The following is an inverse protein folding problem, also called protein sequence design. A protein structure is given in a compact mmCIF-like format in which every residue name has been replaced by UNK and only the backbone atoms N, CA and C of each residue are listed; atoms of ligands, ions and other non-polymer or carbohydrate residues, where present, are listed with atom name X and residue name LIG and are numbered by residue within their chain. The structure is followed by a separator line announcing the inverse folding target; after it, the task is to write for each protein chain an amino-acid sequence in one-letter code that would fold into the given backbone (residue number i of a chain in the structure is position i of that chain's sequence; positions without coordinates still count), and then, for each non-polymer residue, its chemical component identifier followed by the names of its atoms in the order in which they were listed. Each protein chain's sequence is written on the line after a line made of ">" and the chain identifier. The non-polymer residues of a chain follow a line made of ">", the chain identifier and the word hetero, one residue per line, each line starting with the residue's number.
data_IF_184187835290
#
_entry.id   IF_184187835290
#
_cell.length_a   1.000
_cell.length_b   1.000
_cell.length_c   1.000
_cell.angle_alpha   90.00
_cell.angle_beta   90.00
_cell.angle_gamma   90.00
#
_symmetry.space_group_name_H-M   'P 1'
#
loop_
_entity.id
_entity.type
_entity.pdbx_description
1 polymer ?
#
# COMPACT_ATOMS: atom_id res chain seq x y z
N UNK A 1 -5.64 -6.05 19.76
CA UNK A 1 -5.07 -5.44 18.33
C UNK A 1 -4.10 -7.02 17.89
N UNK A 2 -4.63 -6.96 16.60
CA UNK A 2 -4.23 -8.02 15.62
C UNK A 2 -3.59 -7.58 14.79
N UNK A 3 -2.56 -7.25 14.36
CA UNK A 3 -1.67 -6.55 13.10
C UNK A 3 -1.18 -8.19 12.73
N UNK A 4 -1.67 -7.72 11.12
CA UNK A 4 -1.71 -8.55 10.06
C UNK A 4 -0.07 -8.48 9.49
N UNK A 5 0.87 -9.68 9.16
CA UNK A 5 2.10 -9.69 9.34
C UNK A 5 2.33 -10.30 7.53
N UNK A 6 3.25 -10.24 7.00
CA UNK A 6 3.18 -10.68 5.61
C UNK A 6 4.28 -11.46 5.88
N UNK A 7 5.05 -12.48 6.26
CA UNK A 7 6.34 -13.13 6.26
C UNK A 7 7.41 -13.51 4.74
N UNK A 8 8.42 -12.41 5.23
CA UNK A 8 9.80 -12.52 3.89
C UNK A 8 8.64 -12.08 2.35
N UNK A 9 8.05 -10.89 3.23
CA UNK A 9 7.48 -9.90 1.36
C UNK A 9 8.05 -8.79 1.39
N UNK A 10 9.10 -8.29 2.22
CA UNK A 10 10.01 -6.83 1.72
C UNK A 10 10.63 -7.24 0.64
N UNK A 11 11.02 -6.38 -0.40
CA UNK A 11 11.14 -6.52 -1.84
C UNK A 11 12.77 -6.29 -1.43
N UNK A 12 13.16 -5.41 -0.50
CA UNK A 12 14.88 -4.99 -0.57
C UNK A 12 15.49 -5.99 0.37
N UNK A 13 15.07 -6.23 1.35
CA UNK A 13 15.67 -7.23 2.75
C UNK A 13 15.08 -8.49 3.06
N UNK A 14 13.90 -9.00 1.85
CA UNK A 14 13.42 -10.37 2.44
C UNK A 14 12.87 -10.33 3.98
N UNK A 15 12.48 -9.42 4.60
CA UNK A 15 12.15 -9.43 6.09
C UNK A 15 10.74 -9.38 5.93
N UNK A 16 9.72 -9.37 6.88
CA UNK A 16 8.56 -9.52 7.37
C UNK A 16 8.12 -7.93 7.17
N UNK A 17 6.38 -8.06 6.89
CA UNK A 17 5.92 -6.59 6.49
C UNK A 17 4.66 -6.86 7.27
N UNK A 18 4.93 -5.27 8.17
CA UNK A 18 3.08 -4.92 8.53
C UNK A 18 2.44 -4.37 7.93
N UNK A 19 0.94 -4.88 7.80
CA UNK A 19 0.26 -3.67 7.29
C UNK A 19 -0.43 -2.60 7.96
N UNK A 20 -0.51 -1.44 7.53
CA UNK A 20 -0.47 -0.31 8.15
C UNK A 20 -1.56 0.15 6.98
N UNK A 21 -2.26 1.21 7.77
CA UNK A 21 -3.29 2.22 7.52
C UNK A 21 -2.93 3.86 7.59
N UNK A 22 -3.41 4.66 6.69
CA UNK A 22 -3.16 6.17 6.75
C UNK A 22 -4.52 6.85 6.17
N UNK A 23 -4.11 8.09 6.06
CA UNK A 23 -5.23 9.02 5.05
C UNK A 23 -5.01 8.70 3.94
N UNK A 24 -4.32 8.13 3.12
CA UNK A 24 -3.57 7.85 2.17
C UNK A 24 -4.21 6.48 1.67
N UNK A 25 -4.51 5.34 2.51
CA UNK A 25 -4.80 3.96 2.39
C UNK A 25 -4.14 3.24 3.49
N UNK A 26 -3.98 2.15 2.32
CA UNK A 26 -3.65 0.85 3.56
C UNK A 26 -1.76 0.98 2.79
N UNK A 27 -0.96 0.19 3.64
CA UNK A 27 0.64 0.32 3.19
C UNK A 27 0.73 -0.75 3.60
N UNK A 28 2.11 -1.28 3.42
CA UNK A 28 2.73 -2.16 4.22
C UNK A 28 4.29 -1.88 4.63
N UNK A 29 4.65 -2.14 5.53
CA UNK A 29 6.19 -1.55 6.11
C UNK A 29 6.86 -2.77 7.00
N UNK A 30 8.13 -2.63 6.42
CA UNK A 30 9.18 -3.98 6.73
C UNK A 30 9.07 -3.85 8.21
N UNK A 31 9.80 -4.25 8.88
CA UNK A 31 9.83 -4.44 10.53
C UNK A 31 11.06 -4.48 10.57
N UNK A 32 12.34 -4.79 9.63
CA UNK A 32 13.62 -5.11 9.18
C UNK A 32 14.29 -4.02 9.21
N UNK A 33 14.03 -3.13 7.58
CA UNK A 33 14.74 -2.20 7.17
C UNK A 33 14.24 -0.81 6.79
N UNK A 34 12.82 -1.10 7.24
CA UNK A 34 11.38 0.40 7.26
C UNK A 34 11.10 0.36 6.11
N UNK A 35 11.50 -0.30 4.87
CA UNK A 35 10.52 -0.21 3.40
C UNK A 35 9.50 -0.38 3.41
N UNK A 36 8.71 0.75 2.45
CA UNK A 36 6.81 1.15 2.69
C UNK A 36 6.49 0.62 1.31
N UNK A 37 5.91 -0.17 1.03
CA UNK A 37 4.99 -0.44 -0.09
C UNK A 37 3.34 -0.22 -0.18
N UNK A 38 3.13 0.72 -0.88
CA UNK A 38 1.56 1.18 -0.79
C UNK A 38 0.92 -0.37 -1.28
N UNK A 39 -0.07 -0.55 -0.61
CA UNK A 39 -1.35 -1.80 -0.89
C UNK A 39 -2.56 -0.76 -1.72
N UNK A 40 -2.16 -1.38 -3.49
CA UNK A 40 -2.83 -0.50 -4.77
C UNK A 40 -3.99 -1.43 -4.49
N UNK A 41 -5.15 -0.95 -4.12
CA UNK A 41 -6.32 -1.48 -3.78
C UNK A 41 -7.05 -1.71 -5.13
N UNK A 42 -7.80 -2.18 -5.81
CA UNK A 42 -8.29 -2.32 -6.87
C UNK A 42 -9.40 -1.65 -6.53
N UNK A 43 -9.26 -0.55 -6.82
CA UNK A 43 -10.44 0.43 -6.85
C UNK A 43 -11.11 0.06 -8.38
N UNK A 44 -11.81 0.40 -8.91
CA UNK A 44 -12.28 0.13 -10.25
C UNK A 44 -11.62 1.08 -11.25
N UNK A 45 -11.85 1.18 -11.96
CA UNK A 45 -10.84 2.52 -12.96
C UNK A 45 -11.79 3.57 -13.45
N UNK A 46 -13.03 3.54 -13.25
CA UNK A 46 -13.74 4.18 -13.62
C UNK A 46 -14.17 5.60 -12.44
N UNK A 47 -13.52 5.79 -11.82
CA UNK A 47 -13.35 7.00 -10.75
C UNK A 47 -11.78 7.86 -11.00
N UNK A 48 -10.89 7.32 -11.42
CA UNK A 48 -9.97 7.81 -12.21
C UNK A 48 -9.84 8.65 -13.54
N UNK A 49 -11.03 9.02 -14.10
CA UNK A 49 -11.35 9.47 -15.53
C UNK A 49 -12.50 10.30 -15.01
N UNK A 50 -12.99 10.95 -14.37
CA UNK A 50 -13.70 11.75 -13.85
C UNK A 50 -12.94 13.13 -13.26
N UNK A 51 -12.22 12.91 -13.37
CA UNK A 51 -10.92 14.29 -13.07
C UNK A 51 -9.96 15.02 -14.50
N UNK A 52 -10.46 14.47 -15.60
CA UNK A 52 -9.53 14.74 -16.38
C UNK A 52 -10.19 15.68 -17.65
N UNK A 53 -11.35 15.51 -17.80
CA UNK A 53 -12.41 16.07 -18.78
C UNK A 53 -12.87 17.36 -17.93
N UNK A 54 -12.26 18.03 -17.38
CA UNK A 54 -12.20 19.86 -17.22
C UNK A 54 -11.03 20.61 -17.51
N UNK A 55 -10.67 19.95 -18.66
CA UNK A 55 -9.43 21.15 -19.63
C UNK A 55 -9.67 21.09 -21.05
N UNK A 56 -11.24 21.17 -21.52
CA UNK A 56 -11.43 21.36 -23.02
C UNK A 56 -12.29 22.98 -22.88
#
# INVERSE_FOLDING_TARGET
>A
MNKLIYFKACPRCRGDMQLGTDSLGEYRQCLQCGNSVEVKSKQPLSEKLALTEKAA
#
